data_IF_538791302668
#
_entry.id   IF_538791302668
#
_cell.length_a   1.000
_cell.length_b   1.000
_cell.length_c   1.000
_cell.angle_alpha   90.00
_cell.angle_beta   90.00
_cell.angle_gamma   90.00
#
_symmetry.space_group_name_H-M   'P 1'
#
loop_
_entity.id
_entity.type
_entity.pdbx_description
1 polymer ?
#
# COMPACT_ATOMS: atom_id res chain seq x y z
N UNK A 1 9.14 -30.21 0.16
CA UNK A 1 7.70 -29.78 0.11
C UNK A 1 8.14 -28.29 -0.72
N UNK A 2 6.47 -27.81 -0.99
CA UNK A 2 6.21 -26.61 -1.54
C UNK A 2 6.93 -25.45 -0.68
N UNK A 3 7.62 -24.40 -1.54
CA UNK A 3 7.71 -23.23 -0.22
C UNK A 3 6.65 -22.62 -0.11
N UNK A 4 6.69 -22.21 1.40
CA UNK A 4 5.41 -21.37 1.72
C UNK A 4 5.71 -19.87 1.65
N UNK A 5 4.94 -19.02 0.99
CA UNK A 5 4.73 -17.82 0.99
C UNK A 5 4.18 -16.96 2.24
N UNK A 6 4.35 -16.18 3.32
CA UNK A 6 4.19 -15.80 3.83
C UNK A 6 3.81 -13.78 3.94
N UNK A 7 2.74 -13.25 3.69
CA UNK A 7 2.40 -11.72 3.13
C UNK A 7 1.88 -11.16 4.59
N UNK A 8 2.53 -10.22 4.46
CA UNK A 8 1.91 -9.45 5.93
C UNK A 8 1.85 -7.67 5.83
N UNK A 9 1.04 -6.98 6.15
CA UNK A 9 1.15 -6.03 6.07
C UNK A 9 2.17 -5.33 7.21
N UNK A 10 2.24 -4.21 7.17
CA UNK A 10 3.51 -3.29 7.75
C UNK A 10 2.68 -2.64 8.69
N UNK A 11 1.62 -1.92 8.66
CA UNK A 11 1.21 -0.36 9.93
C UNK A 11 0.02 -1.00 10.45
N UNK A 12 0.25 -1.03 11.61
CA UNK A 12 -0.35 -2.07 12.82
C UNK A 12 -0.79 -3.12 12.56
N UNK A 13 0.11 -3.61 11.57
CA UNK A 13 -0.03 -5.61 11.68
C UNK A 13 1.63 -5.86 12.24
N UNK A 14 2.66 -5.28 11.92
CA UNK A 14 4.19 -5.46 12.70
C UNK A 14 4.19 -4.38 13.17
N UNK A 15 4.23 -3.01 13.13
CA UNK A 15 4.39 -1.85 14.09
C UNK A 15 2.95 -2.00 14.92
N UNK A 16 3.12 -1.40 16.15
CA UNK A 16 1.87 -0.96 16.94
C UNK A 16 2.18 0.44 17.10
N UNK A 17 1.00 1.40 17.58
CA UNK A 17 0.99 2.83 17.66
C UNK A 17 2.35 3.84 18.12
N UNK A 18 3.10 2.48 19.14
CA UNK A 18 4.50 2.79 19.87
C UNK A 18 5.26 2.60 19.04
N UNK A 19 6.10 4.17 18.42
CA UNK A 19 7.28 4.22 17.47
C UNK A 19 8.58 3.57 18.06
N UNK A 20 8.41 3.34 19.12
CA UNK A 20 9.59 2.59 19.96
C UNK A 20 9.93 0.82 20.26
N UNK A 21 8.55 0.30 19.92
CA UNK A 21 8.24 -1.20 20.17
C UNK A 21 8.60 -1.91 19.18
N UNK A 22 9.36 -2.68 19.77
CA UNK A 22 10.13 -4.11 18.33
C UNK A 22 8.52 -4.34 17.51
N UNK A 23 9.71 -4.61 16.44
CA UNK A 23 8.30 -4.98 15.36
C UNK A 23 7.69 -6.75 15.34
N UNK A 24 6.39 -6.23 15.68
CA UNK A 24 5.91 -8.44 15.91
C UNK A 24 6.78 -9.32 16.80
N UNK A 25 7.35 -9.36 17.88
CA UNK A 25 8.33 -10.73 17.99
C UNK A 25 7.92 -11.75 18.05
N UNK A 26 6.60 -12.20 18.34
CA UNK A 26 6.46 -13.43 18.20
C UNK A 26 6.59 -14.14 16.79
N UNK A 27 5.99 -13.01 15.48
CA UNK A 27 6.39 -13.22 14.30
C UNK A 27 7.45 -13.44 14.16
N UNK A 28 8.80 -12.77 14.21
CA UNK A 28 10.06 -12.78 13.85
C UNK A 28 10.50 -14.19 14.75
N UNK A 29 10.27 -14.67 15.91
CA UNK A 29 10.96 -15.32 16.27
C UNK A 29 10.15 -16.64 15.50
N UNK A 30 8.75 -17.03 15.53
CA UNK A 30 8.57 -18.06 14.42
C UNK A 30 9.10 -17.82 12.69
N UNK A 31 9.60 -17.31 12.29
CA UNK A 31 9.88 -16.67 11.06
C UNK A 31 11.02 -17.50 11.17
N UNK A 32 11.95 -17.13 12.16
CA UNK A 32 13.58 -17.58 11.73
C UNK A 32 13.23 -18.66 12.56
N UNK A 33 12.69 -19.30 13.43
CA UNK A 33 12.12 -20.64 13.37
C UNK A 33 11.86 -21.44 12.46
N UNK A 34 11.07 -21.07 11.75
CA UNK A 34 10.31 -21.62 10.49
C UNK A 34 11.27 -21.80 9.50
N UNK A 35 12.05 -21.05 9.04
CA UNK A 35 13.18 -20.93 7.89
C UNK A 35 14.59 -21.91 8.41
N UNK A 36 14.32 -22.41 9.79
CA UNK A 36 15.45 -23.63 9.86
C UNK A 36 14.87 -24.73 9.49
N UNK A 37 13.61 -24.71 9.08
CA UNK A 37 12.99 -26.17 9.19
C UNK A 37 12.50 -26.42 7.58
N UNK A 38 12.63 -25.26 6.89
CA UNK A 38 12.39 -25.75 5.20
C UNK A 38 12.10 -24.04 4.81
N UNK A 39 11.72 -24.09 3.09
CA UNK A 39 11.54 -22.63 2.44
C UNK A 39 10.57 -22.40 3.26
N UNK A 40 10.69 -21.10 3.56
CA UNK A 40 9.58 -20.02 4.15
C UNK A 40 10.03 -18.49 3.31
N UNK A 41 9.53 -18.02 2.35
CA UNK A 41 9.59 -16.63 2.06
C UNK A 41 8.67 -15.72 2.79
N UNK A 42 9.26 -14.62 3.11
CA UNK A 42 8.43 -13.51 3.44
C UNK A 42 8.48 -12.32 2.50
N UNK A 43 7.12 -11.89 2.66
CA UNK A 43 6.85 -10.73 1.70
C UNK A 43 5.93 -9.17 2.68
N UNK A 44 6.19 -8.72 2.64
CA UNK A 44 5.65 -7.13 3.54
C UNK A 44 4.77 -6.46 2.42
N UNK A 45 3.11 -6.37 2.19
CA UNK A 45 2.28 -5.67 1.67
C UNK A 45 2.31 -4.29 1.89
N UNK A 46 2.52 -3.15 1.56
CA UNK A 46 1.89 -1.37 2.15
C UNK A 46 1.78 -0.78 1.39
N UNK A 47 1.17 0.03 1.71
CA UNK A 47 1.13 1.66 1.34
C UNK A 47 2.08 2.87 1.23
N UNK A 48 3.34 1.91 2.11
CA UNK A 48 5.01 3.00 2.12
C UNK A 48 5.46 3.13 0.69
N UNK A 49 6.22 3.87 0.92
CA UNK A 49 6.98 3.31 -0.78
C UNK A 49 8.60 2.58 0.33
N UNK A 50 9.52 2.30 -1.15
CA UNK A 50 10.52 1.21 -0.43
C UNK A 50 11.22 2.08 0.72
N UNK A 51 11.54 3.58 0.23
CA UNK A 51 12.10 4.46 1.75
C UNK A 51 11.16 4.41 2.62
N UNK A 52 10.15 4.99 2.85
CA UNK A 52 9.34 4.52 4.02
C UNK A 52 8.79 2.74 4.99
N UNK A 53 9.22 2.54 3.82
CA UNK A 53 9.20 0.64 4.43
C UNK A 53 10.70 0.90 5.30
N UNK A 54 12.24 1.11 4.40
CA UNK A 54 13.22 0.86 5.09
C UNK A 54 13.43 1.53 5.86
N UNK A 55 13.11 2.51 6.18
CA UNK A 55 13.45 3.59 7.17
C UNK A 55 12.88 3.21 8.60
N UNK A 56 11.34 2.68 8.15
CA UNK A 56 11.00 2.03 9.27
C UNK A 56 11.36 0.43 9.82
N UNK A 57 11.84 -0.44 9.09
CA UNK A 57 12.43 -1.59 9.38
C UNK A 57 13.66 -1.43 9.64
N UNK A 58 15.04 -0.52 9.45
CA UNK A 58 16.07 0.38 10.07
C UNK A 58 15.52 0.92 11.47
N UNK A 59 14.86 1.84 11.61
CA UNK A 59 14.52 2.23 12.65
C UNK A 59 13.83 1.56 13.78
N UNK A 60 13.15 0.29 13.24
CA UNK A 60 12.48 -0.63 14.76
C UNK A 60 13.63 -1.97 14.85
N UNK A 61 15.08 -1.66 14.33
CA UNK A 61 15.51 -2.37 14.14
C UNK A 61 15.62 -4.34 14.08
N UNK A 62 14.83 -3.85 13.04
CA UNK A 62 13.91 -5.23 12.74
C UNK A 62 15.18 -6.49 12.30
N UNK A 63 14.45 -7.58 12.84
CA UNK A 63 15.31 -8.60 13.00
C UNK A 63 16.05 -9.55 11.87
N UNK A 64 15.00 -9.44 10.72
CA UNK A 64 15.09 -9.67 9.56
C UNK A 64 14.53 -8.62 8.38
N UNK A 65 14.58 -8.41 7.01
CA UNK A 65 14.18 -8.07 5.98
C UNK A 65 13.46 -9.02 5.02
N UNK A 66 12.43 -8.52 4.90
CA UNK A 66 11.51 -9.56 3.94
C UNK A 66 12.17 -9.55 2.52
N UNK A 67 11.67 -11.19 1.61
CA UNK A 67 12.57 -11.11 0.46
C UNK A 67 11.80 -10.80 -0.88
N UNK A 68 10.73 -9.91 -0.47
CA UNK A 68 9.58 -9.19 -1.60
C UNK A 68 9.39 -8.46 -0.60
N UNK A 69 8.44 -7.16 -1.06
CA UNK A 69 7.77 -6.19 -1.01
C UNK A 69 6.58 -5.85 -1.82
N UNK A 70 5.67 -5.36 -1.58
CA UNK A 70 4.81 -5.01 -2.02
C UNK A 70 4.53 -3.34 -2.03
N UNK A 71 4.74 -2.22 -2.63
CA UNK A 71 5.01 -0.92 -2.54
C UNK A 71 3.49 -0.23 -3.01
N UNK A 72 2.98 1.08 -2.19
CA UNK A 72 2.06 1.84 -2.90
C UNK A 72 1.11 0.64 -3.44
N UNK A 73 0.70 -0.93 -2.88
CA UNK A 73 -0.12 -1.52 -2.44
C UNK A 73 -0.05 -2.36 -3.72
N UNK A 74 0.62 -1.66 -5.03
CA UNK A 74 0.53 -2.84 -6.25
C UNK A 74 1.69 -3.17 -6.86
N UNK A 75 2.80 -2.10 -6.28
CA UNK A 75 4.15 -2.62 -7.30
C UNK A 75 5.14 -3.69 -6.39
N UNK A 76 5.69 -4.27 -7.33
CA UNK A 76 6.53 -5.28 -6.87
C UNK A 76 7.89 -5.17 -6.87
N UNK A 77 8.77 -5.82 -5.49
CA UNK A 77 10.24 -5.67 -5.71
C UNK A 77 10.94 -7.09 -5.43
N UNK A 78 11.89 -7.26 -5.32
CA UNK A 78 12.57 -8.35 -4.39
C UNK A 78 13.50 -7.55 -4.02
N UNK A 79 13.40 -7.93 -3.01
CA UNK A 79 14.92 -8.04 -1.96
C UNK A 79 16.25 -8.18 -1.58
N UNK A 80 17.20 -8.07 -2.08
CA UNK A 80 18.41 -8.27 -1.63
C UNK A 80 19.60 -6.94 -1.87
N UNK A 81 20.47 -7.37 -0.48
CA UNK A 81 21.00 -7.22 0.36
C UNK A 81 20.86 -5.62 0.74
N UNK A 82 19.13 -5.12 1.42
CA UNK A 82 18.75 -4.59 1.89
C UNK A 82 18.41 -3.29 1.01
N UNK A 83 18.09 -3.74 -0.62
CA UNK A 83 18.11 -3.09 -1.15
C UNK A 83 16.70 -3.41 -2.14
N UNK A 84 15.62 -3.03 -2.69
CA UNK A 84 14.87 -3.05 -3.68
C UNK A 84 14.89 -3.24 -5.13
N UNK A 85 14.66 -4.56 -5.52
CA UNK A 85 14.96 -4.29 -7.26
C UNK A 85 13.63 -4.43 -8.00
N UNK A 86 12.86 -4.42 -8.60
CA UNK A 86 11.64 -3.93 -9.49
C UNK A 86 11.41 -5.27 -9.74
N UNK A 87 10.51 -5.87 -9.68
CA UNK A 87 9.70 -6.65 -10.68
C UNK A 87 9.34 -5.92 -12.10
N UNK A 88 10.35 -5.34 -12.87
CA UNK A 88 10.15 -4.70 -14.24
C UNK A 88 8.72 -4.92 -15.18
N UNK A 89 8.66 -6.59 -15.50
CA UNK A 89 7.30 -6.65 -16.19
C UNK A 89 6.11 -6.12 -15.72
N UNK A 90 6.03 -6.47 -14.58
CA UNK A 90 4.65 -6.54 -13.61
C UNK A 90 4.59 -5.22 -13.40
N UNK A 91 5.91 -4.23 -12.75
CA UNK A 91 5.38 -2.68 -12.18
C UNK A 91 5.79 -1.82 -13.68
N UNK A 92 6.12 -1.97 -14.31
CA UNK A 92 5.71 -1.06 -15.97
C UNK A 92 4.32 -1.54 -16.80
N UNK A 93 3.77 -2.54 -16.47
CA UNK A 93 2.21 -2.50 -16.62
C UNK A 93 1.73 -2.39 -15.77
N UNK A 94 1.49 -2.32 -14.17
CA UNK A 94 1.03 -1.56 -13.76
C UNK A 94 1.40 0.15 -13.87
N UNK A 95 2.07 0.88 -14.38
CA UNK A 95 2.28 2.28 -14.46
C UNK A 95 1.62 2.32 -15.53
N UNK A 96 1.89 1.85 -16.70
CA UNK A 96 1.28 2.42 -17.50
C UNK A 96 -0.42 1.95 -18.03
N UNK A 97 -1.16 0.85 -16.84
CA UNK A 97 -2.52 0.65 -17.10
C UNK A 97 -2.74 1.68 -16.04
N UNK A 98 -2.57 2.05 -15.47
CA UNK A 98 -2.91 3.06 -14.22
C UNK A 98 -2.83 4.75 -15.21
N UNK A 99 -1.91 5.14 -15.54
CA UNK A 99 -1.82 6.14 -16.12
C UNK A 99 -2.56 6.23 -17.85
N UNK A 100 -2.87 5.29 -18.33
CA UNK A 100 -3.94 5.20 -19.19
C UNK A 100 -5.11 5.10 -18.59
N UNK A 101 -5.87 4.37 -17.49
CA UNK A 101 -6.73 4.55 -16.80
C UNK A 101 -7.03 6.01 -16.42
N UNK A 102 -6.39 7.13 -15.70
CA UNK A 102 -6.34 7.88 -15.15
C UNK A 102 -6.16 9.09 -16.52
N UNK A 103 -5.60 9.08 -17.25
CA UNK A 103 -5.73 9.80 -18.09
C UNK A 103 -6.78 9.84 -19.01
N UNK A 104 -7.81 9.00 -19.24
CA UNK A 104 -9.47 8.62 -19.57
C UNK A 104 -10.43 9.11 -18.88
N UNK A 105 -9.78 9.13 -17.09
CA UNK A 105 -10.71 9.92 -16.17
C UNK A 105 -10.80 10.73 -15.66
N UNK A 106 -9.59 11.96 -16.36
CA UNK A 106 -9.24 13.03 -15.76
C UNK A 106 -10.17 14.04 -14.59
N UNK A 107 -11.48 14.22 -15.67
CA UNK A 107 -12.18 14.88 -15.18
C UNK A 107 -13.20 14.79 -13.78
N UNK A 108 -13.06 13.12 -14.02
CA UNK A 108 -13.68 12.64 -12.95
C UNK A 108 -12.80 12.12 -11.44
N UNK A 109 -11.20 12.54 -11.64
CA UNK A 109 -10.50 12.69 -10.50
C UNK A 109 -10.77 14.58 -10.11
N UNK A 110 -10.82 15.06 -11.19
CA UNK A 110 -11.19 16.39 -11.14
C UNK A 110 -12.11 16.90 -10.27
N UNK A 111 -13.45 16.24 -10.44
CA UNK A 111 -14.94 16.24 -9.71
C UNK A 111 -13.97 15.60 -8.12
N UNK A 112 -13.27 14.66 -7.93
CA UNK A 112 -12.97 13.81 -6.94
C UNK A 112 -12.82 15.05 -5.82
N UNK A 113 -11.57 15.78 -6.62
CA UNK A 113 -10.59 16.50 -5.72
C UNK A 113 -11.09 17.77 -5.27
N UNK A 114 -12.76 18.30 -6.28
CA UNK A 114 -13.19 19.48 -5.77
C UNK A 114 -14.30 18.90 -5.02
N UNK A 115 -15.29 18.16 -5.36
CA UNK A 115 -16.53 17.68 -4.42
C UNK A 115 -15.90 16.94 -3.18
N UNK A 116 -14.92 15.99 -3.13
CA UNK A 116 -14.49 15.37 -1.92
C UNK A 116 -13.63 16.11 -1.25
N UNK A 117 -12.74 16.77 -1.65
CA UNK A 117 -11.66 17.68 -1.37
C UNK A 117 -11.82 18.99 -0.33
N UNK A 118 -13.06 19.25 -0.62
CA UNK A 118 -13.72 20.01 -0.08
C UNK A 118 -14.72 20.05 1.57
N UNK A 119 -14.18 18.86 1.69
CA UNK A 119 -14.77 18.78 3.08
C UNK A 119 -13.68 19.05 4.22
N UNK A 120 -14.12 19.66 5.32
CA UNK A 120 -12.68 20.32 6.40
C UNK A 120 -11.64 18.68 6.73
N UNK A 121 -12.44 17.49 6.47
CA UNK A 121 -11.68 16.38 7.41
C UNK A 121 -10.43 15.76 6.04
N UNK A 122 -10.78 16.30 4.68
CA UNK A 122 -10.08 15.56 3.77
C UNK A 122 -8.91 16.64 3.22
N UNK A 123 -7.77 15.99 2.98
CA UNK A 123 -6.56 16.64 2.38
C UNK A 123 -6.60 15.93 0.81
N UNK A 124 -6.21 16.79 -0.06
CA UNK A 124 -6.02 15.89 -1.20
C UNK A 124 -4.32 16.15 -1.43
N UNK A 125 -4.00 14.79 -1.69
CA UNK A 125 -2.47 14.30 -1.99
C UNK A 125 -2.29 14.36 -3.26
N UNK A 126 -0.62 14.21 -3.84
CA UNK A 126 -0.36 13.83 -5.27
C UNK A 126 -0.15 12.44 -4.95
N UNK A 127 -0.61 11.79 -6.08
CA UNK A 127 -0.25 10.45 -6.15
C UNK A 127 -0.09 9.69 -7.40
N UNK A 128 0.51 8.73 -7.55
CA UNK A 128 1.27 8.27 -9.06
C UNK A 128 0.48 8.35 -10.26
N UNK A 129 0.54 8.94 -11.12
CA UNK A 129 -0.47 9.06 -12.41
C UNK A 129 -2.25 9.61 -12.08
N UNK A 130 -2.12 10.05 -10.54
CA UNK A 130 -3.64 10.38 -9.47
C UNK A 130 -3.43 11.67 -8.77
N UNK A 131 -4.73 11.73 -7.85
CA UNK A 131 -4.68 11.91 -6.18
C UNK A 131 -4.97 10.86 -5.82
N UNK A 132 -4.53 11.55 -4.18
CA UNK A 132 -5.00 10.51 -2.89
C UNK A 132 -5.61 11.40 -2.06
N UNK A 133 -6.60 10.64 -1.00
CA UNK A 133 -6.74 11.51 0.00
C UNK A 133 -6.63 11.00 1.43
N UNK A 134 -6.41 11.95 2.29
CA UNK A 134 -6.08 11.45 3.64
C UNK A 134 -7.38 12.43 4.39
N UNK A 135 -7.74 11.05 5.13
CA UNK A 135 -9.05 11.56 5.81
C UNK A 135 -8.65 10.93 7.11
N UNK A 136 -8.44 12.06 8.09
CA UNK A 136 -8.15 11.18 9.60
C UNK A 136 -9.66 10.78 10.58
N UNK A 137 -10.68 11.58 10.52
CA UNK A 137 -11.63 11.01 11.16
C UNK A 137 -12.94 9.73 10.52
N UNK A 138 -13.19 8.62 11.74
CA UNK A 138 -13.94 8.08 10.94
C UNK A 138 -14.85 8.33 10.48
N UNK A 139 -15.70 9.50 10.88
CA UNK A 139 -16.87 10.48 10.20
C UNK A 139 -16.22 10.91 8.55
N UNK A 140 -15.04 11.34 8.55
CA UNK A 140 -14.55 11.77 7.38
C UNK A 140 -14.75 10.52 6.39
N UNK A 141 -14.05 9.85 7.04
CA UNK A 141 -13.63 8.48 6.45
C UNK A 141 -14.48 7.66 5.18
N UNK A 142 -16.43 7.99 6.30
CA UNK A 142 -17.40 7.57 5.84
C UNK A 142 -17.99 8.09 4.83
N UNK A 143 -17.94 9.40 5.09
CA UNK A 143 -18.09 10.66 4.03
C UNK A 143 -17.83 10.43 2.75
N UNK A 144 -16.22 10.57 2.84
CA UNK A 144 -15.76 10.61 1.85
C UNK A 144 -15.63 9.36 0.59
N UNK A 145 -15.94 8.06 1.52
CA UNK A 145 -15.84 6.67 0.86
C UNK A 145 -17.18 6.94 0.14
N UNK A 146 -18.37 7.34 1.37
CA UNK A 146 -19.92 7.19 0.49
C UNK A 146 -19.84 8.28 -1.17
N UNK A 147 -19.65 9.44 -0.51
CA UNK A 147 -19.20 10.36 -1.61
C UNK A 147 -18.34 10.26 -2.82
N UNK A 148 -17.50 9.07 -3.00
CA UNK A 148 -16.32 8.57 -3.75
C UNK A 148 -16.78 7.28 -4.90
N UNK A 149 -17.67 6.21 -4.25
CA UNK A 149 -18.46 5.33 -4.32
C UNK A 149 -19.56 5.93 -5.32
N UNK A 150 -20.39 7.23 -4.92
CA UNK A 150 -21.44 7.52 -5.62
C UNK A 150 -20.59 8.15 -6.95
N UNK A 151 -20.03 8.98 -7.26
CA UNK A 151 -18.85 9.55 -8.10
C UNK A 151 -18.25 8.47 -8.96
N UNK A 152 -18.02 7.83 -8.80
CA UNK A 152 -17.07 6.27 -9.18
C UNK A 152 -18.19 5.23 -9.63
N UNK A 153 -19.41 5.17 -9.68
CA UNK A 153 -20.82 4.22 -9.36
C UNK A 153 -20.19 3.71 -11.05
N UNK A 154 -20.72 4.41 -12.20
CA UNK A 154 -20.77 4.10 -13.38
C UNK A 154 -19.21 3.74 -14.38
N UNK A 155 -18.16 3.64 -12.90
CA UNK A 155 -16.51 3.29 -13.67
C UNK A 155 -15.72 2.69 -12.72
N UNK A 156 -16.55 1.05 -12.94
CA UNK A 156 -15.98 -0.15 -12.12
C UNK A 156 -14.78 -0.34 -12.33
N UNK A 157 -13.74 -0.17 -13.34
CA UNK A 157 -12.47 -0.31 -13.16
C UNK A 157 -11.56 0.52 -12.84
N UNK A 158 -12.09 1.77 -12.18
CA UNK A 158 -11.55 2.54 -11.25
C UNK A 158 -12.18 2.06 -9.64
N UNK A 159 -10.96 1.65 -8.91
CA UNK A 159 -11.23 1.24 -7.22
C UNK A 159 -10.56 2.40 -6.70
N UNK A 160 -11.15 2.22 -5.34
CA UNK A 160 -10.66 2.59 -4.10
C UNK A 160 -9.29 1.65 -3.02
N UNK A 161 -8.71 1.96 -2.98
CA UNK A 161 -7.93 1.15 -2.04
C UNK A 161 -7.61 1.92 -0.64
N UNK A 162 -7.70 1.55 0.44
CA UNK A 162 -7.68 2.19 1.32
C UNK A 162 -6.75 1.52 2.49
N UNK A 163 -5.55 2.25 2.89
CA UNK A 163 -5.00 2.00 4.45
C UNK A 163 -4.90 2.65 5.37
N UNK A 164 -5.71 2.88 6.01
CA UNK A 164 -6.17 3.85 7.45
C UNK A 164 -6.33 4.52 7.00
N UNK A 165 -6.19 6.13 6.85
CA UNK A 165 -6.35 7.65 6.82
C UNK A 165 -6.52 8.03 5.03
N UNK A 166 -5.48 6.93 4.43
CA UNK A 166 -5.15 7.05 3.09
C UNK A 166 -5.98 6.21 2.26
N UNK A 167 -6.86 7.53 0.81
CA UNK A 167 -7.51 6.38 -0.04
C UNK A 167 -6.66 6.79 -1.40
N UNK A 168 -6.45 6.00 -1.70
CA UNK A 168 -5.62 5.55 -3.33
C UNK A 168 -6.56 5.05 -4.16
N UNK A 169 -6.62 5.55 -5.45
CA UNK A 169 -7.24 5.12 -6.80
C UNK A 169 -5.90 4.11 -7.64
N UNK A 170 -6.96 3.13 -8.23
CA UNK A 170 -6.14 2.39 -8.35
C UNK A 170 -7.10 0.93 -9.53
N UNK A 171 -6.73 0.62 -10.57
CA UNK A 171 -6.82 -0.38 -11.90
C UNK A 171 -7.71 -1.23 -10.84
N UNK A 172 -8.90 -1.98 -11.11
CA UNK A 172 -9.52 -3.16 -10.51
C UNK A 172 -8.82 -4.15 -10.65
N UNK A 173 -7.62 -4.35 -11.72
CA UNK A 173 -6.62 -5.86 -12.03
C UNK A 173 -5.61 -5.21 -11.50
N UNK A 174 -5.31 -4.27 -11.03
CA UNK A 174 -4.13 -3.71 -10.55
C UNK A 174 -4.00 -2.50 -9.12
N UNK A 175 -3.93 -3.86 -8.14
CA UNK A 175 -5.01 -2.75 -6.82
C UNK A 175 -3.93 -3.04 -5.67
#
# INVERSE_FOLDING_TARGET
>A
MKPLLVCTDFDGTLTTEDPSAPLAPGFFDWLQSARKKGSVSWAVATGRSWEGLREALVGHHAPLFPEWIVTVEREIHRVKDKEAYPLEEWNRTCTEVHEALFGRHGAILERIEKEVGSHEDVTVIPDVGAIGLVVETPDGIAHAEKMVQEILKDRPEILTVRNGPYFRFAHADYH
#
